data_IF_434448796062
#
_entry.id   IF_434448796062
#
_cell.length_a   1.000
_cell.length_b   1.000
_cell.length_c   1.000
_cell.angle_alpha   90.00
_cell.angle_beta   90.00
_cell.angle_gamma   90.00
#
_symmetry.space_group_name_H-M   'P 1'
#
loop_
_entity.id
_entity.type
_entity.pdbx_description
1 polymer ?
#
# COMPACT_ATOMS: atom_id res chain seq x y z
N UNK A 1 29.32 14.94 25.54
CA UNK A 1 30.43 13.60 24.29
C UNK A 1 29.09 12.40 24.28
N UNK A 2 28.50 12.58 23.09
CA UNK A 2 27.32 11.97 22.00
C UNK A 2 28.30 10.16 21.42
N UNK A 3 27.39 9.30 22.58
CA UNK A 3 28.43 8.37 22.07
C UNK A 3 27.22 7.57 20.72
N UNK A 4 27.82 7.56 19.78
CA UNK A 4 27.61 6.94 18.38
C UNK A 4 27.83 5.17 18.43
N UNK A 5 26.75 4.95 18.86
CA UNK A 5 26.33 3.41 19.48
C UNK A 5 25.67 3.28 18.05
N UNK A 6 25.81 1.74 17.49
CA UNK A 6 25.24 1.57 15.97
C UNK A 6 23.80 1.50 16.24
N UNK A 7 22.99 2.77 15.22
CA UNK A 7 21.80 2.85 15.00
C UNK A 7 21.42 1.39 14.54
N UNK A 8 21.13 0.61 14.53
CA UNK A 8 20.16 -0.76 14.48
C UNK A 8 18.87 -0.01 13.69
N UNK A 9 19.46 -0.07 12.23
CA UNK A 9 18.78 0.42 10.72
C UNK A 9 17.59 -0.80 11.18
N UNK A 10 16.53 -0.85 11.43
CA UNK A 10 15.26 -1.55 11.96
C UNK A 10 14.67 -1.38 10.62
N UNK A 11 15.30 -2.34 9.30
CA UNK A 11 14.97 -2.10 7.72
C UNK A 11 14.07 -3.28 8.19
N UNK A 12 12.90 -3.01 7.60
CA UNK A 12 11.64 -4.27 7.41
C UNK A 12 10.33 -3.73 7.12
N UNK A 13 9.70 -2.98 7.89
CA UNK A 13 8.97 -2.00 7.21
C UNK A 13 8.57 -0.86 6.48
N UNK A 14 8.38 -0.83 5.27
CA UNK A 14 8.09 0.30 4.19
C UNK A 14 6.80 1.07 4.99
N UNK A 15 6.80 2.42 5.08
CA UNK A 15 5.87 3.44 5.65
C UNK A 15 5.32 4.28 4.53
N UNK A 16 4.17 4.45 4.13
CA UNK A 16 3.54 5.13 3.05
C UNK A 16 2.94 6.36 3.78
N UNK A 17 2.68 7.11 2.62
CA UNK A 17 1.26 8.58 3.77
C UNK A 17 0.40 8.83 2.78
N UNK A 18 -0.69 8.74 3.17
CA UNK A 18 -2.23 9.25 2.19
C UNK A 18 -2.65 10.17 3.07
N UNK A 19 -2.08 11.65 2.27
CA UNK A 19 -2.19 12.74 3.17
C UNK A 19 -1.93 12.47 4.55
N UNK A 20 -1.91 12.82 6.00
CA UNK A 20 -1.61 12.52 7.40
C UNK A 20 -1.65 11.29 7.81
N UNK A 21 -2.77 9.86 7.15
CA UNK A 21 -2.45 9.02 7.65
C UNK A 21 -1.02 7.82 6.94
N UNK A 22 -0.88 7.51 7.67
CA UNK A 22 0.63 6.05 7.43
C UNK A 22 -0.37 4.64 7.20
N UNK A 23 0.41 4.16 6.21
CA UNK A 23 0.16 2.45 5.91
C UNK A 23 1.65 2.32 6.07
N UNK A 24 1.48 0.96 6.53
CA UNK A 24 2.79 -0.44 6.83
C UNK A 24 2.35 -1.37 5.55
N UNK A 25 3.84 -1.25 4.75
CA UNK A 25 4.01 -1.96 3.60
C UNK A 25 4.40 -3.37 4.24
N UNK A 26 3.19 -4.53 3.73
CA UNK A 26 4.07 -5.55 4.56
C UNK A 26 4.16 -6.58 2.96
N UNK A 27 5.02 -7.65 3.03
CA UNK A 27 4.64 -8.88 2.28
C UNK A 27 4.39 -10.10 2.57
N UNK A 28 3.35 -10.63 2.65
CA UNK A 28 2.72 -11.95 3.03
C UNK A 28 2.54 -13.31 2.40
N UNK A 29 2.45 -14.65 2.79
CA UNK A 29 2.22 -15.64 2.16
C UNK A 29 0.88 -15.42 1.96
N UNK A 30 0.54 -16.57 1.14
CA UNK A 30 -0.75 -16.98 1.09
C UNK A 30 -2.21 -16.16 0.95
N UNK A 31 -1.35 -14.43 0.80
CA UNK A 31 -2.61 -13.80 0.61
C UNK A 31 -4.03 -14.10 -0.03
N UNK A 32 -4.95 -14.18 0.50
CA UNK A 32 -6.49 -14.04 0.26
C UNK A 32 -7.33 -13.09 0.75
N UNK A 33 -8.71 -12.90 0.26
CA UNK A 33 -9.08 -11.95 0.52
C UNK A 33 -10.31 -12.74 1.46
N UNK A 34 -10.73 -11.49 2.46
CA UNK A 34 -11.38 -11.79 3.61
C UNK A 34 -12.48 -13.04 3.21
N UNK A 35 -13.37 -12.02 2.11
CA UNK A 35 -14.54 -12.04 1.54
C UNK A 35 -14.96 -13.67 1.12
N UNK A 36 -14.08 -13.61 -0.25
CA UNK A 36 -14.00 -14.44 -1.33
C UNK A 36 -13.13 -15.99 -1.05
N UNK A 37 -12.26 -15.46 0.04
CA UNK A 37 -11.58 -16.54 -0.14
C UNK A 37 -10.27 -16.76 -1.24
N UNK A 38 -10.19 -16.19 -2.47
CA UNK A 38 -9.09 -15.97 -3.76
C UNK A 38 -8.34 -15.59 -3.07
N UNK A 39 -6.80 -16.53 -3.78
CA UNK A 39 -5.85 -15.62 -3.54
C UNK A 39 -5.79 -14.25 -4.37
N UNK A 40 -5.19 -13.49 -3.80
CA UNK A 40 -4.98 -11.86 -4.36
C UNK A 40 -3.29 -11.49 -4.60
N UNK A 41 -3.20 -10.25 -5.47
CA UNK A 41 -1.54 -10.03 -5.48
C UNK A 41 -1.37 -8.98 -4.80
N UNK A 42 -2.64 -8.10 -4.29
CA UNK A 42 -2.44 -7.19 -3.07
C UNK A 42 -3.95 -7.03 -2.26
N UNK A 43 -3.91 -6.21 -1.19
CA UNK A 43 -5.11 -5.94 -0.45
C UNK A 43 -4.45 -5.26 0.54
N UNK A 44 -5.63 -3.70 0.67
CA UNK A 44 -5.71 -3.02 1.96
C UNK A 44 -6.34 -3.21 2.99
N UNK A 45 -5.69 -3.17 4.38
CA UNK A 45 -7.17 -3.19 5.29
C UNK A 45 -6.26 -1.66 6.18
N UNK A 46 -7.74 -1.33 6.17
CA UNK A 46 -8.02 0.19 6.50
C UNK A 46 -8.31 0.45 8.40
N UNK A 47 -8.29 -0.57 8.76
CA UNK A 47 -8.77 -0.59 10.00
C UNK A 47 -6.98 -0.99 10.72
N UNK A 48 -6.03 -1.54 10.64
CA UNK A 48 -4.69 -1.80 11.12
C UNK A 48 -3.93 -0.87 9.99
N UNK A 49 -4.41 -0.50 9.02
CA UNK A 49 -3.56 0.40 8.00
C UNK A 49 -2.36 0.14 7.44
N UNK A 50 -2.94 -1.47 6.81
CA UNK A 50 -1.42 -2.12 6.55
C UNK A 50 -2.19 -2.21 5.03
N UNK A 51 -0.87 -2.35 4.36
CA UNK A 51 -1.05 -2.58 2.39
C UNK A 51 -0.45 -4.14 2.99
N UNK A 52 -1.26 -5.12 1.97
CA UNK A 52 -0.55 -6.47 2.11
C UNK A 52 0.00 -6.62 0.50
N UNK A 53 1.05 -7.46 -0.07
CA UNK A 53 1.48 -7.77 -0.94
C UNK A 53 1.48 -9.03 -1.30
N UNK A 54 1.25 -10.23 -1.90
CA UNK A 54 1.07 -11.51 -1.86
C UNK A 54 3.33 -11.74 -2.13
N UNK A 55 3.37 -12.55 -1.65
CA UNK A 55 4.61 -13.63 -1.95
C UNK A 55 4.55 -13.89 -3.25
N UNK A 56 3.45 -13.96 -4.08
CA UNK A 56 3.39 -15.01 -5.06
C UNK A 56 3.44 -14.34 -6.15
N UNK A 57 3.35 -12.87 -5.97
CA UNK A 57 3.69 -11.71 -7.13
C UNK A 57 4.69 -11.31 -7.25
N UNK A 58 5.20 -11.23 -8.60
CA UNK A 58 6.61 -11.17 -9.18
C UNK A 58 6.96 -9.85 -8.62
N UNK A 59 8.35 -9.88 -8.01
CA UNK A 59 8.51 -8.60 -7.54
C UNK A 59 8.97 -7.35 -8.58
N UNK A 60 9.02 -7.71 -9.62
CA UNK A 60 8.86 -7.09 -10.60
C UNK A 60 7.19 -5.71 -10.50
N UNK A 61 6.08 -6.65 -10.34
CA UNK A 61 4.82 -6.15 -10.06
C UNK A 61 4.70 -5.27 -8.81
N UNK A 62 5.30 -5.75 -7.88
CA UNK A 62 5.72 -4.94 -5.83
C UNK A 62 4.81 -3.71 -6.07
N UNK A 63 5.64 -2.87 -6.99
CA UNK A 63 5.74 -1.63 -6.94
C UNK A 63 3.66 -1.10 -7.69
N UNK A 64 3.87 -1.84 -8.63
CA UNK A 64 2.35 -1.53 -8.93
C UNK A 64 0.99 -1.82 -8.17
N UNK A 65 1.34 -3.22 -7.71
CA UNK A 65 0.46 -3.24 -6.57
C UNK A 65 0.51 -2.74 -5.29
N UNK A 66 1.55 -1.78 -5.06
CA UNK A 66 1.80 -1.09 -3.84
C UNK A 66 0.93 0.52 -3.91
N UNK A 67 1.50 0.59 -5.17
CA UNK A 67 0.20 2.13 -5.42
C UNK A 67 -0.97 1.61 -6.18
N UNK A 68 -0.91 0.31 -6.50
CA UNK A 68 -2.77 0.68 -6.89
C UNK A 68 -3.58 0.49 -4.94
N UNK A 69 -2.97 -0.33 -4.46
CA UNK A 69 -2.98 -0.32 -2.78
C UNK A 69 -3.64 0.85 -2.29
N UNK A 70 -2.07 1.96 -2.21
CA UNK A 70 -2.35 3.14 -1.51
C UNK A 70 -2.84 4.23 -2.59
N UNK A 71 -3.44 4.29 -3.78
CA UNK A 71 -4.85 4.79 -4.16
C UNK A 71 -5.71 4.88 -3.62
N UNK A 72 -6.10 3.14 -2.73
CA UNK A 72 -7.65 2.83 -2.10
C UNK A 72 -7.29 3.31 -1.12
N UNK A 73 -6.07 3.49 -0.10
CA UNK A 73 -6.15 4.22 0.70
C UNK A 73 -6.48 5.85 0.40
N UNK A 74 -5.77 6.58 -0.37
CA UNK A 74 -6.41 7.82 -0.79
C UNK A 74 -8.09 7.82 -0.77
N UNK A 75 -8.65 7.21 -1.67
CA UNK A 75 -10.13 6.99 -2.42
C UNK A 75 -10.84 6.87 -0.40
N UNK A 76 -10.19 5.89 0.32
CA UNK A 76 -10.95 5.89 1.75
C UNK A 76 -10.84 7.09 2.39
N UNK A 77 -9.93 7.92 2.41
CA UNK A 77 -10.03 8.99 3.21
C UNK A 77 -10.24 10.10 2.98
N UNK A 78 -10.42 10.43 1.59
CA UNK A 78 -10.39 11.46 0.82
C UNK A 78 -11.86 11.57 -0.43
N UNK A 79 -12.47 10.29 -0.23
CA UNK A 79 -13.72 9.91 -1.49
C UNK A 79 -12.92 10.06 -2.81
N UNK A 80 -14.04 9.34 -3.63
CA UNK A 80 -13.29 9.31 -5.14
C UNK A 80 -14.17 11.03 -5.62
N UNK A 81 -13.57 11.70 -6.49
CA UNK A 81 -14.12 12.66 -7.58
C UNK A 81 -14.60 12.54 -8.22
N UNK A 82 -16.64 12.69 -8.91
CA UNK A 82 -17.16 12.03 -9.29
C UNK A 82 -17.35 13.01 -10.73
N UNK A 83 -17.15 13.92 -10.81
CA UNK A 83 -17.82 14.81 -12.01
C UNK A 83 -16.00 15.73 -13.36
N UNK A 84 -15.11 15.63 -12.97
CA UNK A 84 -14.40 16.64 -13.74
C UNK A 84 -13.23 15.71 -14.14
N UNK A 85 -12.90 15.39 -14.92
CA UNK A 85 -12.05 14.41 -15.43
C UNK A 85 -10.24 15.77 -15.07
N UNK A 86 -10.09 16.79 -15.63
CA UNK A 86 -9.07 17.60 -14.99
C UNK A 86 -8.69 17.20 -13.86
N UNK A 87 -9.72 17.64 -13.05
CA UNK A 87 -9.43 17.36 -11.54
C UNK A 87 -9.08 15.79 -11.17
N UNK A 88 -9.89 14.89 -11.26
CA UNK A 88 -9.59 13.32 -11.08
C UNK A 88 -7.81 13.51 -11.75
N UNK A 89 -7.47 13.53 -12.69
CA UNK A 89 -5.49 13.71 -13.25
C UNK A 89 -4.77 14.69 -12.25
N UNK A 90 -5.47 15.73 -11.79
CA UNK A 90 -4.81 16.48 -11.01
C UNK A 90 -4.49 15.83 -9.22
N UNK A 91 -5.60 15.51 -8.92
CA UNK A 91 -5.35 14.58 -7.84
C UNK A 91 -4.73 13.12 -8.03
N UNK A 92 -4.64 12.01 -9.48
CA UNK A 92 -3.96 11.43 -9.17
C UNK A 92 -2.52 11.36 -9.32
N UNK A 93 -2.00 12.55 -10.02
CA UNK A 93 -0.75 13.07 -9.98
C UNK A 93 -0.49 13.51 -8.59
N UNK A 94 -1.24 14.39 -8.07
CA UNK A 94 -0.89 14.49 -6.70
C UNK A 94 -0.78 13.54 -5.83
N UNK A 95 -1.30 12.29 -6.34
CA UNK A 95 -1.18 11.02 -5.10
C UNK A 95 0.35 10.45 -5.76
N UNK A 96 0.44 10.06 -6.91
CA UNK A 96 1.54 10.23 -7.16
C UNK A 96 2.75 10.62 -6.83
N UNK A 97 3.02 11.99 -6.47
CA UNK A 97 4.12 12.59 -5.96
C UNK A 97 3.74 12.92 -4.68
N UNK A 98 3.34 12.32 -3.69
CA UNK A 98 3.61 12.01 -2.32
C UNK A 98 3.84 10.47 -2.48
N UNK A 99 3.06 9.45 -3.15
CA UNK A 99 3.99 8.32 -3.39
C UNK A 99 5.27 8.17 -3.44
N UNK A 100 5.92 8.75 -4.49
CA UNK A 100 7.07 8.97 -5.05
C UNK A 100 8.04 9.56 -4.17
N UNK A 101 7.82 10.85 -4.05
CA UNK A 101 8.38 11.51 -2.12
C UNK A 101 8.72 10.66 -1.81
N UNK A 102 7.77 9.76 -0.70
CA UNK A 102 8.70 8.58 0.06
C UNK A 102 8.57 7.73 -0.01
N UNK A 103 8.36 7.00 -0.88
CA UNK A 103 8.54 5.65 -1.59
C UNK A 103 10.13 6.28 -2.02
N UNK A 104 10.82 7.21 -2.75
CA UNK A 104 12.27 7.41 -3.22
C UNK A 104 12.85 7.13 -1.93
N UNK A 105 12.54 8.05 -0.83
CA UNK A 105 13.37 8.57 0.33
C UNK A 105 13.35 7.15 0.84
N UNK A 106 12.61 6.08 0.97
CA UNK A 106 12.72 4.84 1.04
C UNK A 106 14.23 3.90 0.61
N UNK A 107 14.62 4.28 -0.99
CA UNK A 107 15.94 3.61 -1.86
C UNK A 107 15.17 3.43 -2.95
N UNK A 108 13.85 3.85 -3.00
CA UNK A 108 13.54 3.74 -4.58
C UNK A 108 12.89 2.36 -4.69
N UNK A 109 12.89 2.34 -5.85
CA UNK A 109 12.80 0.27 -6.69
C UNK A 109 13.48 -0.51 -5.84
N UNK A 110 15.26 0.00 -4.79
CA UNK A 110 15.35 -1.13 -3.70
C UNK A 110 14.78 -1.13 -2.66
N UNK A 111 13.71 0.11 -2.22
CA UNK A 111 13.20 -0.41 -1.05
C UNK A 111 12.14 -1.03 -1.44
N UNK A 112 12.01 -2.37 -2.43
CA UNK A 112 11.41 -3.49 -2.38
C UNK A 112 12.40 -5.07 -2.16
N UNK A 113 13.81 -4.46 -2.37
CA UNK A 113 14.43 -5.29 -1.90
C UNK A 113 15.31 -5.88 -0.13
N UNK A 114 14.40 -4.42 0.35
CA UNK A 114 14.28 -4.60 1.72
C UNK A 114 12.94 -5.41 2.53
N UNK A 115 11.88 -5.82 1.73
CA UNK A 115 10.74 -5.98 2.35
C UNK A 115 11.04 -8.00 2.60
N UNK A 116 10.75 -7.67 4.00
CA UNK A 116 10.30 -9.27 4.28
C UNK A 116 9.58 -10.01 4.20
N UNK A 117 9.34 -11.25 3.64
CA UNK A 117 8.05 -12.21 3.60
C UNK A 117 7.45 -12.56 5.12
N UNK A 118 6.72 -12.53 5.13
CA UNK A 118 5.89 -12.55 6.44
C UNK A 118 4.78 -13.69 6.41
N UNK A 119 4.26 -14.21 7.67
CA UNK A 119 3.45 -15.15 7.85
C UNK A 119 2.02 -13.79 7.91
N UNK A 120 0.55 -14.60 7.09
CA UNK A 120 -0.65 -13.44 7.93
C UNK A 120 -0.89 -14.01 9.14
N UNK A 121 -0.85 -12.81 9.82
CA UNK A 121 -1.46 -13.02 11.70
C UNK A 121 -3.43 -13.59 11.61
N UNK A 122 -3.85 -14.38 12.28
CA UNK A 122 -5.16 -15.43 12.21
C UNK A 122 -6.19 -14.54 12.42
N UNK A 123 -6.04 -12.93 12.37
CA UNK A 123 -6.90 -11.72 12.20
C UNK A 123 -6.94 -11.00 10.81
N UNK A 124 -7.20 -10.85 9.96
CA UNK A 124 -8.14 -9.94 9.32
C UNK A 124 -9.25 -9.44 9.65
N UNK A 125 -9.87 -8.02 10.47
CA UNK A 125 -10.66 -7.58 10.40
C UNK A 125 -11.48 -7.64 9.15
N UNK A 126 -12.99 -7.86 8.74
CA UNK A 126 -13.98 -7.66 7.75
C UNK A 126 -13.59 -6.13 7.42
N UNK A 127 -13.00 -5.92 6.14
CA UNK A 127 -12.98 -4.41 5.08
C UNK A 127 -14.09 -4.29 4.73
N UNK A 128 -14.41 -2.64 5.14
CA UNK A 128 -15.59 -2.36 4.03
C UNK A 128 -15.22 -2.16 2.83
N UNK A 129 -15.98 -3.12 2.01
CA UNK A 129 -15.53 -3.34 0.52
C UNK A 129 -16.86 -1.71 -0.10
N UNK A 130 -15.29 -0.93 -0.78
CA UNK A 130 -15.91 -0.19 -2.05
C UNK A 130 -16.47 -0.56 -2.45
N UNK A 131 -17.84 -0.79 -3.10
CA UNK A 131 -18.12 -0.89 -4.24
C UNK A 131 -17.57 -0.72 -5.40
N UNK A 132 -16.52 -0.88 -5.86
CA UNK A 132 -16.32 0.08 -7.42
C UNK A 132 -17.23 -0.37 -8.41
N UNK A 133 -18.56 0.08 -8.90
CA UNK A 133 -18.96 -0.24 -9.79
C UNK A 133 -18.06 -0.12 -11.32
N UNK A 134 -18.34 -1.10 -11.68
CA UNK A 134 -18.11 -1.34 -13.20
C UNK A 134 -18.01 -0.64 -13.65
N UNK A 135 -17.46 0.13 -14.36
CA UNK A 135 -18.16 0.74 -15.72
C UNK A 135 -17.69 -0.15 -16.55
N UNK A 136 -18.67 -0.16 -17.74
CA UNK A 136 -18.89 -0.79 -19.21
C UNK A 136 -18.41 0.11 -19.92
N UNK A 137 -17.49 0.84 -20.05
CA UNK A 137 -17.43 1.73 -21.44
C UNK A 137 -17.33 0.51 -22.72
#
# INVERSE_FOLDING_TARGET
>A
MWQWGPRRREFGDVELFAGPFSYRVLVVKNLKHPETGQSVDGLINFDDREIYISDQASRRRWLEIVLHEYWHAWCHHFGKLESDEEQQCDRFAAVCLQFMSTWVRKGGESAIELLEVKEMGPKLPPIPVIKVERWVG
#
